data_IF_173516194128
#
_entry.id   IF_173516194128
#
_cell.length_a   1.000
_cell.length_b   1.000
_cell.length_c   1.000
_cell.angle_alpha   90.00
_cell.angle_beta   90.00
_cell.angle_gamma   90.00
#
_symmetry.space_group_name_H-M   'P 1'
#
loop_
_entity.id
_entity.type
_entity.pdbx_description
1 polymer ?
#
# COMPACT_ATOMS: atom_id res chain seq x y z
N UNK A 1 9.06 -5.23 -1.28
CA UNK A 1 8.09 -6.23 -0.71
C UNK A 1 7.16 -6.25 0.53
N UNK A 2 5.67 -6.06 1.21
CA UNK A 2 5.42 -5.84 1.60
C UNK A 2 4.99 -6.83 3.18
N UNK A 3 4.91 -6.86 4.07
CA UNK A 3 4.33 -7.37 5.11
C UNK A 3 3.00 -6.82 6.05
N UNK A 4 2.44 -7.28 6.27
CA UNK A 4 1.10 -7.22 7.04
C UNK A 4 1.78 -7.52 8.72
N UNK A 5 1.56 -5.96 9.28
CA UNK A 5 2.12 -6.30 10.94
C UNK A 5 0.82 -5.98 11.56
N UNK A 6 0.38 -6.76 12.26
CA UNK A 6 -1.14 -6.61 13.12
C UNK A 6 -1.20 -7.72 14.79
N UNK A 7 -1.29 -7.00 15.46
CA UNK A 7 -1.20 -7.59 16.85
C UNK A 7 -2.34 -7.40 17.97
N UNK A 8 -3.35 -7.00 16.79
CA UNK A 8 -4.45 -6.44 16.89
C UNK A 8 -6.34 -7.00 16.81
N UNK A 9 -5.66 -7.97 15.38
CA UNK A 9 -6.45 -8.94 15.06
C UNK A 9 -7.36 -8.20 13.84
N UNK A 10 -7.06 -6.52 13.90
CA UNK A 10 -7.44 -5.93 12.45
C UNK A 10 -7.27 -6.68 11.08
N UNK A 11 -5.80 -7.08 10.82
CA UNK A 11 -5.65 -8.04 9.67
C UNK A 11 -5.87 -9.45 9.95
N UNK A 12 -6.47 -10.15 9.39
CA UNK A 12 -6.61 -11.55 9.52
C UNK A 12 -5.22 -12.65 9.16
N UNK A 13 -4.51 -11.78 8.10
CA UNK A 13 -3.30 -12.37 7.33
C UNK A 13 -2.00 -11.35 8.23
N UNK A 14 -2.48 -10.50 8.94
CA UNK A 14 -1.35 -10.22 9.84
C UNK A 14 -0.10 -10.89 10.59
N UNK A 15 1.01 -10.63 10.66
CA UNK A 15 2.08 -11.19 11.82
C UNK A 15 2.32 -10.64 12.62
N UNK A 16 3.16 -10.74 14.05
CA UNK A 16 3.49 -9.79 15.21
C UNK A 16 4.77 -9.21 14.45
N UNK A 17 4.83 -8.21 15.39
CA UNK A 17 5.90 -7.24 15.28
C UNK A 17 7.06 -7.98 14.48
N UNK A 18 7.53 -9.11 16.09
CA UNK A 18 8.92 -9.94 15.58
C UNK A 18 9.23 -10.77 14.53
N UNK A 19 7.88 -11.56 13.92
CA UNK A 19 8.07 -12.14 13.08
C UNK A 19 7.67 -10.98 11.15
N UNK A 20 7.12 -10.62 11.45
CA UNK A 20 7.58 -9.29 10.54
C UNK A 20 9.02 -8.89 10.37
N UNK A 21 9.75 -8.14 11.50
CA UNK A 21 11.28 -7.68 11.78
C UNK A 21 11.63 -9.12 11.22
N UNK A 22 11.67 -10.56 11.81
CA UNK A 22 12.66 -11.47 11.00
C UNK A 22 12.60 -11.56 9.66
N UNK A 23 10.84 -11.35 8.91
CA UNK A 23 10.61 -11.22 7.87
C UNK A 23 11.49 -10.48 6.22
N UNK A 24 11.47 -9.06 7.16
CA UNK A 24 11.74 -8.17 6.61
C UNK A 24 13.19 -7.91 6.30
N UNK A 25 14.09 -8.69 7.28
CA UNK A 25 15.97 -8.49 7.66
C UNK A 25 16.09 -9.57 6.69
N UNK A 26 15.46 -10.93 6.33
CA UNK A 26 15.88 -11.86 5.25
C UNK A 26 15.81 -11.49 4.44
N UNK A 27 15.30 -10.39 3.28
CA UNK A 27 15.08 -10.17 2.41
C UNK A 27 16.22 -9.54 2.01
N UNK A 28 16.98 -9.75 0.46
CA UNK A 28 17.91 -8.83 -0.40
C UNK A 28 17.82 -7.19 -0.30
N UNK A 29 19.07 -6.69 0.24
CA UNK A 29 19.13 -5.18 0.59
C UNK A 29 19.10 -4.57 -0.43
N UNK A 30 18.39 -5.31 -2.04
CA UNK A 30 17.81 -4.34 -3.07
C UNK A 30 16.63 -4.57 -3.22
N UNK A 31 15.60 -4.93 -2.29
CA UNK A 31 14.50 -5.22 -1.82
C UNK A 31 14.04 -3.96 -0.64
N UNK A 32 12.99 -3.21 -1.49
CA UNK A 32 12.73 -2.19 -0.04
C UNK A 32 11.49 -2.67 0.29
N UNK A 33 11.79 -3.03 2.12
CA UNK A 33 11.17 -3.30 3.21
C UNK A 33 10.09 -2.33 3.20
N UNK A 34 8.69 -2.77 3.39
CA UNK A 34 7.65 -2.90 3.77
C UNK A 34 6.75 -3.46 4.72
N UNK A 35 6.25 -2.13 5.91
CA UNK A 35 5.57 -2.95 6.99
C UNK A 35 4.25 -2.03 6.56
N UNK A 36 3.01 -2.93 6.68
CA UNK A 36 1.53 -2.25 6.71
C UNK A 36 0.92 -2.54 8.11
N UNK A 37 0.27 -1.51 8.57
CA UNK A 37 -0.43 -1.61 9.21
C UNK A 37 -2.17 -1.31 9.33
N UNK A 38 -3.12 -1.58 9.83
CA UNK A 38 -4.13 -1.26 9.92
C UNK A 38 -4.61 -0.15 11.33
N UNK A 39 -3.72 -0.22 12.32
CA UNK A 39 -3.80 0.14 13.25
C UNK A 39 -3.74 1.87 13.11
N UNK A 40 -4.60 2.43 14.19
CA UNK A 40 -4.54 3.69 14.63
C UNK A 40 -4.16 4.30 15.45
N UNK A 41 -3.75 2.92 16.56
CA UNK A 41 -3.00 4.04 17.74
C UNK A 41 -2.06 4.10 17.65
N UNK A 42 -1.91 5.43 18.31
CA UNK A 42 -0.30 6.12 18.15
C UNK A 42 0.68 4.50 18.48
N UNK A 43 0.33 4.65 19.76
CA UNK A 43 1.39 3.62 20.21
C UNK A 43 2.01 2.40 19.44
N UNK A 44 0.96 1.63 19.05
CA UNK A 44 1.22 0.69 17.88
C UNK A 44 2.03 0.92 16.87
N UNK A 45 1.43 2.06 16.29
CA UNK A 45 2.26 2.75 14.76
C UNK A 45 3.50 3.02 15.31
N UNK A 46 3.69 3.31 16.30
CA UNK A 46 5.72 4.10 17.12
C UNK A 46 6.14 2.40 17.04
N UNK A 47 5.47 1.43 18.24
CA UNK A 47 6.27 -0.01 17.70
C UNK A 47 6.60 -0.44 16.63
N UNK A 48 5.80 -0.46 15.88
CA UNK A 48 5.86 -0.84 14.14
C UNK A 48 6.73 0.00 13.73
N UNK A 49 7.23 0.95 13.38
CA UNK A 49 8.30 2.14 12.97
C UNK A 49 9.45 1.43 13.92
N UNK A 50 9.57 1.62 15.43
CA UNK A 50 10.69 1.61 15.93
C UNK A 50 11.59 -0.15 15.77
N UNK A 51 10.30 -0.93 15.99
CA UNK A 51 11.09 -2.62 16.56
C UNK A 51 10.78 -3.17 14.77
N UNK A 52 10.56 -2.56 14.27
CA UNK A 52 10.82 -3.13 12.81
C UNK A 52 11.64 -2.69 11.66
N UNK A 53 11.44 -1.52 11.96
CA UNK A 53 12.29 -1.01 10.83
C UNK A 53 12.10 -1.01 9.21
N UNK A 54 11.09 -1.01 8.95
CA UNK A 54 10.90 -0.59 7.86
C UNK A 54 11.74 0.55 7.02
N UNK A 55 11.76 0.63 5.64
CA UNK A 55 12.13 1.82 4.65
C UNK A 55 10.83 2.62 4.50
N UNK A 56 9.33 1.35 4.68
CA UNK A 56 8.19 2.03 4.10
C UNK A 56 7.29 1.77 5.24
N UNK A 57 6.55 2.59 5.85
CA UNK A 57 5.36 1.96 6.91
C UNK A 57 4.01 3.28 6.35
N UNK A 58 3.57 1.68 5.46
CA UNK A 58 2.29 1.65 4.96
C UNK A 58 1.04 1.88 6.34
N UNK A 59 0.56 2.84 6.78
CA UNK A 59 -0.45 3.34 7.65
C UNK A 59 -1.68 3.25 7.02
N UNK A 60 -2.57 2.00 6.75
CA UNK A 60 -3.80 1.64 5.70
C UNK A 60 -4.86 1.59 6.62
N UNK A 61 -4.83 2.41 8.17
CA UNK A 61 -6.21 2.95 8.61
C UNK A 61 -6.81 4.25 7.68
N UNK A 62 -7.84 4.84 8.22
CA UNK A 62 -8.76 5.60 7.54
C UNK A 62 -7.86 7.12 7.56
N UNK A 63 -8.52 8.28 7.07
CA UNK A 63 -7.95 9.16 7.28
C UNK A 63 -8.16 10.05 8.20
N UNK A 64 -9.67 9.96 8.79
CA UNK A 64 -10.12 10.30 10.01
C UNK A 64 -9.19 10.25 10.72
N UNK A 65 -8.85 8.94 11.59
CA UNK A 65 -8.29 8.20 12.49
C UNK A 65 -7.05 8.14 12.93
N UNK A 66 -5.98 8.63 11.43
CA UNK A 66 -4.81 9.41 11.18
C UNK A 66 -4.70 9.98 10.52
N UNK A 67 -4.71 11.57 11.50
CA UNK A 67 -4.45 13.19 11.00
C UNK A 67 -3.06 13.44 10.75
N UNK A 68 -2.76 14.29 10.13
CA UNK A 68 -1.86 14.97 9.23
C UNK A 68 -0.53 15.19 10.87
N UNK A 69 -1.48 15.35 11.70
CA UNK A 69 -0.14 15.76 13.30
C UNK A 69 0.32 14.66 13.72
N UNK A 70 -0.42 13.52 13.47
CA UNK A 70 0.64 11.78 13.82
C UNK A 70 1.22 11.43 12.57
N UNK A 71 1.11 11.73 11.65
CA UNK A 71 2.15 11.13 10.38
C UNK A 71 3.08 12.23 10.74
N UNK A 72 3.13 13.57 10.73
CA UNK A 72 4.44 14.27 11.06
C UNK A 72 4.95 13.76 11.90
N UNK A 73 4.55 13.92 13.61
CA UNK A 73 4.71 13.01 14.53
C UNK A 73 5.84 11.80 14.38
N UNK A 74 5.18 10.55 13.78
CA UNK A 74 5.71 9.68 13.41
C UNK A 74 6.88 10.01 12.45
N UNK A 75 7.33 10.90 11.29
CA UNK A 75 8.13 11.33 10.49
C UNK A 75 9.39 11.90 11.14
N UNK A 76 9.21 13.14 12.21
CA UNK A 76 10.10 13.21 12.88
C UNK A 76 10.44 12.70 14.27
N UNK A 77 10.37 11.29 14.71
CA UNK A 77 10.98 10.53 15.53
C UNK A 77 11.50 9.16 14.94
N UNK A 78 10.77 8.47 13.44
CA UNK A 78 11.92 8.10 12.91
C UNK A 78 11.88 8.53 11.47
N UNK A 79 12.98 9.22 11.44
CA UNK A 79 13.27 10.25 10.39
C UNK A 79 13.89 9.01 8.83
N UNK A 80 13.82 8.13 9.60
CA UNK A 80 14.40 7.22 8.13
C UNK A 80 13.52 6.13 7.75
N UNK A 81 12.27 6.16 8.20
CA UNK A 81 11.44 5.50 7.77
C UNK A 81 10.21 6.38 7.44
N UNK A 82 9.91 6.62 5.77
CA UNK A 82 9.03 7.29 4.72
C UNK A 82 7.80 6.18 5.23
N UNK A 83 6.47 7.48 4.94
CA UNK A 83 5.36 6.90 5.36
C UNK A 83 4.66 7.06 4.07
N UNK A 84 3.52 5.75 4.05
CA UNK A 84 2.54 5.80 2.89
C UNK A 84 0.99 5.76 3.60
N UNK A 85 0.71 6.96 2.99
CA UNK A 85 -0.59 6.93 3.10
C UNK A 85 -1.81 6.29 2.04
N UNK A 86 -2.77 5.15 2.22
CA UNK A 86 -3.60 4.49 1.03
C UNK A 86 -5.03 5.74 1.37
N UNK A 87 -5.01 5.94 -0.33
CA UNK A 87 -6.20 6.95 -0.74
C UNK A 87 -7.30 5.81 -1.09
N UNK A 88 -8.63 6.06 -0.76
CA UNK A 88 -9.65 4.63 -1.41
C UNK A 88 -10.09 5.59 -2.47
N UNK A 89 -10.26 5.30 -3.45
CA UNK A 89 -10.52 5.76 -4.93
C UNK A 89 -11.79 5.60 -5.04
N UNK A 90 -12.59 6.69 -4.80
CA UNK A 90 -13.84 6.44 -5.40
C UNK A 90 -15.26 7.25 -5.85
N UNK A 91 -14.19 8.08 -6.50
CA UNK A 91 -14.25 8.96 -7.33
C UNK A 91 -13.87 10.40 -7.20
N UNK A 92 -14.13 11.59 -7.90
CA UNK A 92 -13.66 12.85 -7.58
C UNK A 92 -12.73 13.41 -5.94
N UNK A 93 -13.90 12.89 -5.15
CA UNK A 93 -13.39 13.64 -3.66
C UNK A 93 -11.97 12.75 -3.18
N UNK A 94 -11.54 11.48 -3.88
CA UNK A 94 -10.28 11.09 -3.56
C UNK A 94 -8.93 11.95 -4.43
N UNK A 95 -9.39 12.56 -5.67
CA UNK A 95 -7.92 13.50 -5.82
C UNK A 95 -7.65 14.68 -4.86
N UNK A 96 -9.28 15.41 -4.02
CA UNK A 96 -8.64 16.07 -3.17
C UNK A 96 -8.07 15.68 -2.13
N UNK A 97 -8.42 14.22 -1.12
CA UNK A 97 -7.57 14.06 -0.37
C UNK A 97 -6.48 13.68 -0.42
N UNK A 98 -6.22 13.03 -1.85
CA UNK A 98 -4.54 12.94 -2.21
C UNK A 98 -3.83 14.02 -1.84
N UNK A 99 -4.16 15.35 -2.58
CA UNK A 99 -3.41 16.27 -2.50
C UNK A 99 -3.08 16.52 -1.30
N UNK A 100 -4.11 16.85 -0.47
CA UNK A 100 -4.14 17.02 1.10
C UNK A 100 -3.25 15.92 1.56
N UNK A 101 -3.23 15.01 1.34
CA UNK A 101 -2.34 13.50 2.40
C UNK A 101 -0.81 13.92 1.66
N UNK A 102 -0.88 14.24 0.11
CA UNK A 102 0.78 14.12 -0.27
C UNK A 102 1.32 15.34 0.59
N UNK A 103 0.82 16.63 1.17
CA UNK A 103 1.15 17.31 2.10
C UNK A 103 2.32 16.92 2.95
N UNK A 104 2.36 15.91 3.63
CA UNK A 104 2.43 15.08 4.83
C UNK A 104 3.34 13.47 4.98
N UNK A 105 2.84 12.64 3.97
CA UNK A 105 2.94 11.79 3.53
C UNK A 105 4.08 11.88 2.49
N UNK A 106 4.93 10.62 2.52
CA UNK A 106 6.03 10.79 1.36
C UNK A 106 5.51 9.50 0.60
N UNK A 107 4.59 9.13 0.70
CA UNK A 107 4.16 7.83 -0.64
C UNK A 107 2.67 8.31 -0.17
N UNK A 108 1.67 7.80 -1.42
CA UNK A 108 0.74 7.32 -1.36
C UNK A 108 0.17 5.90 -2.07
N UNK A 109 -0.63 5.43 -1.50
CA UNK A 109 -1.43 4.33 -2.17
C UNK A 109 -2.66 4.12 -2.56
N UNK A 110 -3.01 3.96 -4.09
CA UNK A 110 -4.45 3.83 -4.64
C UNK A 110 -4.96 2.46 -4.31
N UNK A 111 -5.85 2.51 -3.61
CA UNK A 111 -6.73 1.04 -3.37
C UNK A 111 -8.19 1.30 -3.97
N UNK A 112 -8.89 0.15 -4.11
CA UNK A 112 -10.55 0.12 -4.08
C UNK A 112 -11.17 -0.21 -3.02
N UNK A 113 -11.86 0.69 -2.86
CA UNK A 113 -13.11 1.00 -1.38
C UNK A 113 -13.71 0.23 -1.76
N UNK A 114 -14.32 -0.85 -0.97
CA UNK A 114 -15.31 -2.14 -1.23
C UNK A 114 -16.63 -1.30 -0.42
N UNK A 115 -17.74 -0.88 -1.12
CA UNK A 115 -19.00 -0.03 -0.83
C UNK A 115 -19.61 -0.82 -0.16
N UNK A 116 -19.81 -2.10 -0.27
CA UNK A 116 -20.50 -3.25 0.45
C UNK A 116 -20.05 -3.32 2.24
N UNK A 117 -18.34 -3.68 1.83
CA UNK A 117 -17.79 -3.85 3.65
C UNK A 117 -17.35 -2.51 4.29
N UNK A 118 -16.71 -1.36 3.72
CA UNK A 118 -16.43 -0.37 4.11
C UNK A 118 -14.66 -0.29 3.89
N UNK A 119 -14.46 -1.76 3.46
CA UNK A 119 -12.71 -2.06 3.48
C UNK A 119 -12.33 -1.24 2.50
N UNK A 120 -10.77 -1.16 2.57
CA UNK A 120 -9.94 -0.56 1.53
C UNK A 120 -9.14 -1.55 1.15
N UNK A 121 -8.95 -2.02 -0.23
CA UNK A 121 -7.61 -3.17 -0.37
C UNK A 121 -8.48 -4.13 -0.31
N UNK A 122 -7.87 -5.22 -0.57
CA UNK A 122 -8.00 -6.96 -0.83
C UNK A 122 -9.72 -7.14 -1.28
N UNK A 123 -10.26 -6.40 -2.33
CA UNK A 123 -11.67 -6.52 -3.18
C UNK A 123 -11.41 -7.24 -4.00
N UNK A 124 -10.44 -7.59 -4.64
CA UNK A 124 -9.95 -8.37 -5.98
C UNK A 124 -10.75 -7.21 -7.43
N UNK A 125 -11.14 -6.04 -7.14
CA UNK A 125 -12.23 -5.22 -7.82
C UNK A 125 -10.90 -4.24 -8.28
N UNK A 126 -10.95 -3.33 -9.64
CA UNK A 126 -10.39 -2.60 -9.87
C UNK A 126 -11.34 -0.97 -9.67
N UNK A 127 -11.16 0.37 -9.46
CA UNK A 127 -11.79 1.58 -9.65
C UNK A 127 -11.42 2.21 -10.91
N UNK A 128 -11.61 3.31 -10.85
CA UNK A 128 -11.82 4.20 -12.06
C UNK A 128 -10.26 4.75 -11.90
N UNK A 129 -9.37 4.10 -12.96
CA UNK A 129 -8.23 4.64 -13.19
C UNK A 129 -7.79 5.80 -13.75
N UNK A 130 -9.37 6.58 -14.24
CA UNK A 130 -9.01 8.08 -14.94
C UNK A 130 -8.52 8.70 -13.42
N UNK A 131 -9.07 8.51 -12.34
CA UNK A 131 -8.85 9.20 -11.15
C UNK A 131 -7.94 9.60 -10.62
N UNK A 132 -7.32 8.03 -10.89
CA UNK A 132 -5.78 7.52 -10.43
C UNK A 132 -4.78 8.24 -11.28
N UNK A 133 -4.86 8.13 -12.58
CA UNK A 133 -3.93 8.78 -13.27
C UNK A 133 -4.31 10.82 -12.73
N UNK A 134 -5.49 10.81 -12.56
CA UNK A 134 -5.29 12.62 -12.30
C UNK A 134 -4.83 12.92 -11.36
N UNK A 135 -5.20 11.77 -9.99
CA UNK A 135 -4.36 12.00 -8.75
C UNK A 135 -2.87 12.04 -9.21
N UNK A 136 -2.35 11.36 -10.03
CA UNK A 136 -0.61 10.77 -10.12
C UNK A 136 -0.07 12.40 -10.63
N UNK A 137 -0.80 12.98 -11.79
CA UNK A 137 -0.51 14.09 -12.28
C UNK A 137 -0.83 15.45 -11.51
N UNK A 138 -1.01 15.17 -10.22
CA UNK A 138 -1.69 16.69 -9.32
C UNK A 138 -0.39 16.45 -8.06
N UNK A 139 -0.19 15.04 -7.78
CA UNK A 139 0.56 15.18 -5.99
C UNK A 139 2.18 14.85 -6.58
N UNK A 140 3.22 15.47 -6.29
CA UNK A 140 4.65 15.31 -6.39
C UNK A 140 5.02 13.94 -5.84
N UNK A 141 4.64 13.47 -4.59
CA UNK A 141 4.85 12.31 -3.63
C UNK A 141 4.38 11.04 -4.77
N UNK A 142 5.78 10.20 -4.77
CA UNK A 142 5.59 9.23 -5.23
C UNK A 142 4.06 8.08 -5.20
N UNK A 143 3.48 7.15 -6.25
CA UNK A 143 2.25 6.74 -5.90
C UNK A 143 1.94 5.30 -6.88
N UNK A 144 1.91 4.84 -5.51
CA UNK A 144 1.33 3.17 -5.81
C UNK A 144 0.07 2.72 -6.42
N UNK A 145 0.07 2.30 -7.14
CA UNK A 145 -1.13 1.86 -7.37
C UNK A 145 -1.81 0.52 -6.95
N UNK A 146 -2.93 -0.03 -7.08
CA UNK A 146 -3.41 -1.08 -6.40
C UNK A 146 -4.90 -0.73 -6.25
N UNK A 147 -5.69 -1.91 -5.69
CA UNK A 147 -6.74 -2.21 -6.35
C UNK A 147 -7.02 -2.91 -7.57
N UNK A 148 -7.13 -4.24 -7.17
CA UNK A 148 -7.55 -5.58 -8.43
C UNK A 148 -6.68 -5.89 -9.31
N UNK A 149 -5.33 -5.79 -9.22
CA UNK A 149 -4.55 -5.71 -10.22
C UNK A 149 -4.12 -7.26 -9.95
N UNK A 150 -3.63 -7.74 -11.59
CA UNK A 150 -3.21 -8.38 -11.68
C UNK A 150 -2.57 -9.02 -13.09
N UNK A 151 -2.04 -9.95 -13.29
CA UNK A 151 -1.11 -9.91 -14.40
C UNK A 151 -1.82 -9.74 -16.04
N UNK A 152 -2.95 -9.80 -15.88
CA UNK A 152 -3.99 -9.52 -16.92
C UNK A 152 -3.97 -8.25 -17.13
N UNK A 153 -4.19 -7.18 -16.58
CA UNK A 153 -4.30 -5.92 -16.41
C UNK A 153 -3.36 -4.95 -16.20
N UNK A 154 -2.42 -5.13 -15.16
CA UNK A 154 -1.83 -4.69 -14.67
C UNK A 154 -0.82 -3.40 -15.81
N UNK A 155 -0.51 -4.13 -16.64
CA UNK A 155 0.03 -3.51 -18.25
C UNK A 155 -0.75 -2.18 -18.44
N UNK A 156 -2.03 -2.63 -19.15
CA UNK A 156 -3.00 -1.39 -19.16
C UNK A 156 -3.26 -0.18 -18.30
N UNK A 157 -3.36 -0.79 -16.54
CA UNK A 157 -3.24 0.43 -15.67
C UNK A 157 -2.05 0.97 -15.40
N UNK A 158 -1.00 0.66 -15.72
CA UNK A 158 0.85 1.30 -15.73
C UNK A 158 0.38 2.21 -17.06
N UNK A 159 0.00 2.23 -18.15
CA UNK A 159 -0.27 2.86 -19.57
C UNK A 159 -0.87 3.93 -18.94
N UNK A 160 -2.09 3.21 -19.03
CA UNK A 160 -2.83 4.71 -18.06
C UNK A 160 -2.77 5.54 -17.16
N UNK A 161 -2.53 5.22 -16.10
CA UNK A 161 -1.97 5.63 -14.59
C UNK A 161 -0.54 6.38 -14.56
N UNK A 162 0.72 5.55 -15.01
CA UNK A 162 1.81 5.88 -14.52
C UNK A 162 2.37 6.33 -13.61
N UNK A 163 2.13 5.16 -12.68
CA UNK A 163 2.29 4.99 -11.19
C UNK A 163 3.68 5.23 -11.18
N UNK A 164 4.22 5.59 -10.02
CA UNK A 164 5.98 5.45 -9.25
C UNK A 164 6.00 3.43 -9.21
N UNK A 165 5.14 3.24 -8.97
CA UNK A 165 4.75 1.22 -8.88
C UNK A 165 3.54 0.98 -8.54
N UNK A 166 3.29 -0.80 -8.63
CA UNK A 166 2.14 -0.96 -7.94
C UNK A 166 1.99 -1.99 -7.42
N UNK A 167 0.95 -2.39 -7.17
CA UNK A 167 0.49 -3.36 -6.03
C UNK A 167 -0.08 -4.39 -6.11
N UNK A 168 0.02 -5.50 -5.62
CA UNK A 168 -1.06 -6.69 -5.82
C UNK A 168 -1.15 -7.78 -4.62
N UNK A 169 -2.39 -7.39 -4.23
CA UNK A 169 -2.53 -8.51 -2.94
C UNK A 169 -3.24 -10.00 -3.19
N UNK A 170 -4.78 -10.01 -3.15
CA UNK A 170 -5.17 -10.85 -3.83
C UNK A 170 -5.10 -11.95 -5.12
N UNK A 171 -5.51 -11.25 -5.87
CA UNK A 171 -4.89 -11.65 -7.17
C UNK A 171 -3.53 -12.19 -7.65
N UNK A 172 -2.75 -11.92 -6.18
CA UNK A 172 -1.41 -13.09 -6.08
C UNK A 172 -1.31 -14.15 -5.20
N UNK A 173 -2.52 -14.14 -4.63
CA UNK A 173 -2.87 -15.07 -3.87
C UNK A 173 -3.19 -16.91 -4.50
N UNK A 174 -3.10 -18.10 -3.18
CA UNK A 174 -4.02 -18.86 -3.71
C UNK A 174 -5.18 -19.02 -3.60
N UNK A 175 -6.01 -19.44 -4.88
CA UNK A 175 -7.28 -19.36 -5.02
C UNK A 175 -8.19 -19.62 -3.42
N UNK A 176 -9.13 -18.58 -2.93
CA UNK A 176 -9.59 -19.02 -1.48
C UNK A 176 -8.75 -18.71 -0.46
N UNK A 177 -7.70 -18.52 -0.04
CA UNK A 177 -6.60 -18.58 0.38
C UNK A 177 -5.54 -17.49 0.59
N UNK A 178 -6.18 -15.83 0.98
CA UNK A 178 -5.62 -15.01 1.22
C UNK A 178 -4.31 -15.01 2.02
N UNK A 179 -4.10 -15.71 3.12
CA UNK A 179 -2.78 -15.91 3.22
C UNK A 179 -1.38 -16.65 3.17
N UNK A 180 -1.88 -17.26 1.64
CA UNK A 180 -0.99 -17.83 0.55
C UNK A 180 -0.30 -17.67 -0.41
N UNK A 181 0.52 -16.83 -0.43
CA UNK A 181 0.99 -16.02 -2.04
C UNK A 181 1.09 -17.28 -3.13
N UNK A 182 0.54 -17.37 -4.21
CA UNK A 182 1.06 -18.43 -5.34
C UNK A 182 2.42 -17.45 -6.01
N UNK A 183 3.06 -18.46 -5.82
CA UNK A 183 4.61 -17.85 -6.57
C UNK A 183 4.98 -17.51 -7.78
N UNK A 184 3.81 -18.80 -8.99
CA UNK A 184 3.22 -18.27 -10.19
C UNK A 184 2.89 -17.43 -10.48
N UNK A 185 1.90 -16.81 -9.64
CA UNK A 185 0.96 -15.54 -10.16
C UNK A 185 1.68 -14.47 -9.69
N UNK A 186 2.66 -14.87 -8.87
CA UNK A 186 4.02 -13.11 -8.34
C UNK A 186 4.61 -13.01 -9.67
N UNK A 187 4.55 -14.41 -10.13
CA UNK A 187 5.98 -14.40 -11.31
C UNK A 187 5.28 -14.00 -12.44
N UNK A 188 4.15 -14.32 -12.56
CA UNK A 188 3.41 -13.85 -13.85
C UNK A 188 3.15 -12.12 -13.44
N UNK A 189 3.11 -12.09 -12.35
CA UNK A 189 2.42 -10.42 -12.07
C UNK A 189 3.89 -9.28 -12.07
N UNK A 190 5.17 -9.96 -12.22
CA UNK A 190 5.93 -9.68 -11.65
C UNK A 190 6.64 -9.54 -13.34
N UNK A 191 6.39 -10.16 -13.82
CA UNK A 191 6.82 -10.64 -15.82
C UNK A 191 5.92 -9.38 -16.41
N UNK A 192 4.44 -9.19 -15.96
CA UNK A 192 3.61 -8.12 -17.07
C UNK A 192 4.09 -6.63 -16.75
N UNK A 193 4.55 -6.61 -15.33
CA UNK A 193 5.13 -5.48 -15.30
C UNK A 193 6.51 -4.71 -15.73
N UNK A 194 7.37 -5.81 -16.20
CA UNK A 194 8.72 -5.59 -16.45
C UNK A 194 8.39 -5.58 -17.87
N UNK A 195 7.46 -6.17 -18.58
CA UNK A 195 7.55 -5.70 -19.97
C UNK A 195 6.50 -4.72 -20.37
N UNK A 196 5.81 -3.83 -19.71
CA UNK A 196 5.49 -2.68 -20.01
C UNK A 196 6.64 -1.59 -20.72
N UNK A 197 6.46 -1.25 -21.75
CA UNK A 197 7.36 -0.26 -22.53
C UNK A 197 6.51 1.38 -22.22
N UNK A 198 7.11 2.26 -21.42
CA UNK A 198 7.13 3.34 -21.13
C UNK A 198 6.72 4.64 -21.75
N UNK A 199 6.97 4.36 -23.60
CA UNK A 199 7.31 4.77 -24.65
C UNK A 199 8.02 5.81 -24.48
#
# INVERSE_FOLDING_TARGET
MGVAVDESGLAPDGVSVSAASAILNALPSTVVRLALTLSCDPDELERVARDVRPEILHVGADLESVGADLVERLKRRHPDVAIMRAVPVTGEPAVVAAVELARVADYLLLDTKDHSTGKIGATGRSHDWSISAEIVRRVEVPVVLAGGLSADNVGAAIRLVRPWGVDSFSLTCVDGDLRRKAPDKVARFVAAVRQVDYG
#
